data_IF_798369830985
#
_entry.id   IF_798369830985
#
_cell.length_a   1.000
_cell.length_b   1.000
_cell.length_c   1.000
_cell.angle_alpha   90.00
_cell.angle_beta   90.00
_cell.angle_gamma   90.00
#
_symmetry.space_group_name_H-M   'P 1'
#
loop_
_entity.id
_entity.type
_entity.pdbx_description
1 polymer ?
#
# COMPACT_ATOMS: atom_id res chain seq x y z
N UNK A 1 -6.03 -11.31 17.36
CA UNK A 1 -4.34 -11.02 17.53
C UNK A 1 -4.52 -10.45 18.80
N UNK A 2 -4.37 -11.43 20.22
CA UNK A 2 -4.57 -11.64 20.95
C UNK A 2 -3.03 -12.03 21.82
N UNK A 3 -2.53 -12.16 21.41
CA UNK A 3 -0.62 -12.49 22.05
C UNK A 3 0.40 -11.74 21.82
N UNK A 4 0.68 -10.74 23.00
CA UNK A 4 2.21 -10.18 22.74
C UNK A 4 2.96 -10.18 22.24
N UNK A 5 3.81 -10.42 21.22
CA UNK A 5 5.47 -10.32 21.10
C UNK A 5 6.19 -10.10 22.02
N UNK A 6 6.86 -11.48 23.09
CA UNK A 6 8.08 -10.67 23.95
C UNK A 6 8.96 -9.67 23.82
N UNK A 7 9.36 -9.41 22.31
CA UNK A 7 10.39 -8.51 21.95
C UNK A 7 10.28 -7.40 21.00
N UNK A 8 8.86 -7.19 20.80
CA UNK A 8 8.25 -6.09 19.94
C UNK A 8 7.63 -5.32 20.13
N UNK A 9 6.71 -6.28 21.07
CA UNK A 9 5.08 -5.74 21.61
C UNK A 9 4.27 -6.14 20.34
N UNK A 10 4.16 -6.81 19.03
CA UNK A 10 3.51 -6.91 17.92
C UNK A 10 2.48 -8.09 18.45
N UNK A 11 1.05 -7.59 17.96
CA UNK A 11 0.18 -8.81 18.25
C UNK A 11 -0.27 -9.51 17.34
N UNK A 12 0.06 -10.83 17.93
CA UNK A 12 -0.25 -12.14 16.77
C UNK A 12 -1.58 -12.96 17.31
N UNK A 13 -1.74 -14.12 16.48
CA UNK A 13 -2.51 -15.08 16.83
C UNK A 13 -1.46 -16.16 17.84
N UNK A 14 -2.23 -17.24 18.18
CA UNK A 14 -1.16 -18.18 18.90
C UNK A 14 -0.44 -19.03 17.75
N UNK A 15 -1.37 -19.49 17.12
CA UNK A 15 -1.23 -20.06 15.71
C UNK A 15 0.03 -19.73 14.57
N UNK A 16 0.15 -18.17 15.09
CA UNK A 16 1.57 -17.80 14.24
C UNK A 16 2.83 -18.22 15.13
N UNK A 17 2.74 -18.83 16.02
CA UNK A 17 4.10 -18.92 17.16
C UNK A 17 4.91 -19.69 16.28
N UNK A 18 6.01 -19.46 16.42
CA UNK A 18 7.06 -20.85 16.15
C UNK A 18 6.78 -22.24 16.48
N UNK A 19 7.53 -22.60 15.21
CA UNK A 19 7.00 -24.40 15.45
C UNK A 19 8.25 -25.12 16.96
N UNK A 20 9.08 -24.49 17.34
CA UNK A 20 9.91 -24.55 17.83
C UNK A 20 9.36 -24.10 19.28
N UNK A 21 8.83 -22.99 19.51
CA UNK A 21 7.92 -22.20 20.55
C UNK A 21 7.15 -22.94 21.73
N UNK A 22 7.08 -23.06 22.63
CA UNK A 22 5.52 -23.66 23.61
C UNK A 22 4.34 -22.92 23.25
N UNK A 23 3.62 -23.69 23.61
CA UNK A 23 1.98 -22.76 23.78
C UNK A 23 2.47 -21.46 25.08
N UNK A 24 2.85 -22.08 26.06
CA UNK A 24 3.04 -21.23 27.51
C UNK A 24 4.16 -19.83 27.31
N UNK A 25 5.34 -20.12 26.28
CA UNK A 25 6.20 -19.27 25.82
C UNK A 25 5.70 -19.34 24.30
N UNK A 26 4.95 -18.49 23.35
CA UNK A 26 5.37 -18.35 21.97
C UNK A 26 6.04 -17.16 21.52
N UNK A 27 7.06 -17.84 20.86
CA UNK A 27 7.88 -16.99 19.93
C UNK A 27 7.59 -16.65 18.45
N UNK A 28 7.90 -15.45 18.31
CA UNK A 28 7.02 -14.92 16.19
C UNK A 28 8.35 -14.59 15.63
N UNK A 29 8.49 -15.28 14.30
CA UNK A 29 9.17 -14.46 13.63
C UNK A 29 8.83 -14.02 12.34
N UNK A 30 7.81 -13.09 12.29
CA UNK A 30 6.87 -12.53 11.53
C UNK A 30 7.06 -11.10 11.95
N UNK A 31 7.38 -10.78 13.09
CA UNK A 31 7.73 -9.15 13.86
C UNK A 31 8.89 -9.05 13.38
N UNK A 32 9.43 -9.31 14.37
CA UNK A 32 10.74 -8.68 15.21
C UNK A 32 11.89 -9.79 14.80
N UNK A 33 11.54 -10.99 13.96
CA UNK A 33 12.36 -12.06 14.07
C UNK A 33 12.88 -12.67 15.51
N UNK A 34 12.38 -12.83 16.54
CA UNK A 34 12.72 -12.85 17.88
C UNK A 34 13.54 -12.04 18.32
N UNK A 35 13.68 -10.81 18.15
CA UNK A 35 14.17 -9.73 18.54
C UNK A 35 15.61 -9.24 17.56
N UNK A 36 15.68 -10.26 16.90
CA UNK A 36 16.98 -9.84 15.44
C UNK A 36 17.04 -8.24 14.72
N UNK A 37 15.58 -8.24 14.69
CA UNK A 37 15.24 -7.28 13.75
C UNK A 37 14.63 -5.89 14.75
N UNK A 38 15.04 -4.88 14.83
CA UNK A 38 14.39 -3.73 15.33
C UNK A 38 13.98 -2.57 14.45
N UNK A 39 12.59 -3.25 14.69
CA UNK A 39 11.42 -3.01 13.70
C UNK A 39 11.51 -0.98 14.10
N UNK A 40 11.44 -0.16 13.15
CA UNK A 40 10.95 1.75 13.62
C UNK A 40 10.25 1.77 13.87
N UNK A 41 9.84 2.91 14.66
CA UNK A 41 8.68 3.00 14.97
C UNK A 41 7.97 3.93 13.85
N UNK A 42 6.51 3.16 14.15
CA UNK A 42 5.40 3.89 12.77
C UNK A 42 5.30 5.50 13.33
N UNK A 43 5.76 6.13 12.21
CA UNK A 43 5.80 7.87 12.16
C UNK A 43 4.11 7.66 12.04
N UNK A 44 3.80 9.03 12.64
CA UNK A 44 2.40 9.73 12.49
C UNK A 44 1.89 9.84 11.30
N UNK A 45 0.67 8.93 10.77
CA UNK A 45 0.27 9.79 9.46
C UNK A 45 0.29 11.30 9.56
N UNK A 46 0.25 11.74 8.06
CA UNK A 46 0.35 13.45 7.78
C UNK A 46 -1.40 13.96 8.55
N UNK A 47 -1.23 15.42 8.63
CA UNK A 47 -2.77 15.49 9.46
C UNK A 47 -3.88 15.09 8.56
N UNK A 48 -4.01 15.28 7.19
CA UNK A 48 -4.51 15.27 6.26
C UNK A 48 -5.08 13.64 5.61
N UNK A 49 -4.32 12.82 6.17
CA UNK A 49 -4.48 11.61 5.93
C UNK A 49 -5.02 10.82 6.96
N UNK A 50 -4.91 11.29 8.04
CA UNK A 50 -5.11 10.81 9.62
C UNK A 50 -6.67 11.48 9.40
N UNK A 51 -7.00 12.54 9.50
CA UNK A 51 -8.76 12.83 9.50
C UNK A 51 -9.62 11.91 8.98
N UNK A 52 -8.92 11.68 7.52
CA UNK A 52 -9.92 10.35 6.35
C UNK A 52 -9.92 9.26 7.53
N UNK A 53 -9.37 8.61 8.21
CA UNK A 53 -9.05 7.75 9.12
C UNK A 53 -10.21 7.54 10.51
N UNK A 54 -10.09 8.77 11.06
CA UNK A 54 -10.26 9.28 12.47
C UNK A 54 -11.65 9.89 12.76
N UNK A 55 -11.79 10.45 11.94
CA UNK A 55 -12.72 11.35 11.67
C UNK A 55 -14.27 10.61 11.19
N UNK A 56 -15.33 11.04 12.23
CA UNK A 56 -17.15 10.68 11.58
C UNK A 56 -17.37 11.50 10.99
N UNK A 57 -16.93 12.64 10.10
CA UNK A 57 -17.97 13.13 8.81
C UNK A 57 -18.34 12.00 8.21
N UNK A 58 -19.28 12.45 7.23
CA UNK A 58 -20.01 12.02 6.33
C UNK A 58 -19.14 11.44 4.93
N UNK A 59 -18.25 12.44 4.93
CA UNK A 59 -17.20 12.39 3.72
C UNK A 59 -16.25 11.57 3.96
N UNK A 60 -15.80 11.64 5.06
CA UNK A 60 -14.82 10.72 5.80
C UNK A 60 -15.24 9.00 6.48
N UNK A 61 -16.41 8.85 6.40
CA UNK A 61 -17.35 7.43 6.87
C UNK A 61 -17.57 6.71 4.78
N UNK A 62 -17.21 7.82 3.58
CA UNK A 62 -17.70 7.42 2.45
C UNK A 62 -16.40 7.25 2.06
N UNK A 63 -15.06 8.42 2.20
CA UNK A 63 -14.05 7.73 2.13
C UNK A 63 -13.26 6.40 2.58
N UNK A 64 -13.79 6.09 3.86
CA UNK A 64 -13.33 4.61 4.61
C UNK A 64 -13.89 3.57 3.72
N UNK A 65 -15.24 3.85 3.14
CA UNK A 65 -15.96 2.63 2.59
C UNK A 65 -15.99 2.52 1.34
N UNK A 66 -15.17 3.36 0.61
CA UNK A 66 -14.81 3.27 -1.04
C UNK A 66 -13.11 3.26 -0.68
N UNK A 67 -12.59 3.44 0.22
CA UNK A 67 -10.94 3.15 0.24
C UNK A 67 -10.09 2.99 -0.74
N UNK A 68 -10.79 1.85 -1.02
CA UNK A 68 -10.18 0.69 -2.43
C UNK A 68 -10.30 1.65 -3.84
N UNK A 69 -10.94 1.99 -3.66
CA UNK A 69 -11.62 2.89 -5.24
C UNK A 69 -10.75 3.72 -5.39
N UNK A 70 -10.64 4.77 -4.07
CA UNK A 70 -9.54 5.86 -4.16
C UNK A 70 -8.06 5.52 -4.39
N UNK A 71 -7.65 4.55 -3.93
CA UNK A 71 -6.94 3.69 -3.81
C UNK A 71 -6.27 3.49 -5.39
N UNK A 72 -6.85 3.06 -6.04
CA UNK A 72 -7.16 2.39 -7.47
C UNK A 72 -7.39 3.43 -8.75
N UNK A 73 -8.18 4.55 -8.22
CA UNK A 73 -7.49 5.97 -9.23
C UNK A 73 -6.33 6.14 -8.86
N UNK A 74 -6.12 6.27 -7.41
CA UNK A 74 -4.52 7.15 -7.55
C UNK A 74 -3.55 6.45 -7.69
N UNK A 75 -3.50 5.08 -8.13
CA UNK A 75 -2.63 4.23 -8.53
C UNK A 75 -2.94 4.29 -10.21
N UNK A 76 -4.11 4.37 -11.04
CA UNK A 76 -4.34 5.02 -11.98
C UNK A 76 -3.67 6.06 -12.28
N UNK A 77 -2.37 6.56 -12.15
CA UNK A 77 -1.61 7.47 -12.34
C UNK A 77 -1.31 7.17 -14.16
N UNK A 78 -2.06 8.28 -14.92
CA UNK A 78 -1.01 8.13 -16.29
C UNK A 78 -0.04 7.79 -16.58
N UNK A 79 0.25 6.77 -17.47
CA UNK A 79 1.51 6.42 -17.98
C UNK A 79 2.09 8.25 -18.70
N UNK A 80 3.06 8.58 -18.40
CA UNK A 80 3.85 9.73 -19.36
C UNK A 80 4.90 9.26 -20.11
N UNK A 81 4.50 8.49 -20.55
CA UNK A 81 5.91 8.06 -21.67
C UNK A 81 6.05 8.55 -23.13
N UNK A 82 6.88 8.46 -23.40
CA UNK A 82 6.98 8.49 -24.95
C UNK A 82 7.62 7.24 -26.01
N UNK A 83 6.47 7.03 -26.74
CA UNK A 83 6.11 6.02 -27.17
C UNK A 83 7.13 5.99 -28.19
N UNK A 84 7.89 4.92 -28.96
CA UNK A 84 8.85 4.24 -29.66
C UNK A 84 8.03 4.27 -30.91
N UNK A 85 7.99 4.88 -31.88
CA UNK A 85 6.69 4.67 -32.99
C UNK A 85 7.58 3.96 -34.00
N UNK A 86 8.70 3.18 -33.49
CA UNK A 86 9.30 2.09 -34.20
C UNK A 86 8.00 1.16 -34.55
N UNK A 87 7.97 0.85 -35.74
CA UNK A 87 6.42 -0.22 -36.16
C UNK A 87 7.22 -1.27 -36.38
N UNK A 88 6.84 -2.21 -35.22
CA UNK A 88 6.81 -3.56 -35.42
C UNK A 88 6.46 -4.54 -36.10
N UNK A 89 6.80 -4.63 -37.20
CA UNK A 89 6.18 -5.25 -38.13
C UNK A 89 6.08 -7.37 -37.86
N UNK A 90 4.47 -7.41 -37.43
CA UNK A 90 4.62 -9.26 -37.04
C UNK A 90 3.06 -9.08 -37.32
N UNK A 91 3.02 -10.29 -37.15
CA UNK A 91 1.34 -11.47 -37.02
C UNK A 91 1.26 -11.21 -35.27
N UNK A 92 0.41 -10.17 -34.57
CA UNK A 92 0.11 -10.72 -33.35
C UNK A 92 -0.17 -9.38 -32.48
N UNK A 93 -0.48 -9.06 -31.45
CA UNK A 93 -1.08 -7.74 -30.80
C UNK A 93 0.17 -6.91 -30.71
N UNK A 94 0.13 -6.02 -31.34
CA UNK A 94 1.54 -4.52 -31.34
C UNK A 94 1.99 -4.58 -29.71
N UNK A 95 3.12 -5.12 -29.55
CA UNK A 95 4.15 -4.76 -28.62
C UNK A 95 4.27 -2.96 -28.59
N UNK A 96 4.41 -2.13 -27.59
CA UNK A 96 4.62 -1.17 -27.44
C UNK A 96 6.51 -0.89 -26.97
N UNK A 97 7.07 -0.23 -27.13
CA UNK A 97 8.45 0.03 -26.78
C UNK A 97 8.29 1.56 -26.35
N UNK A 98 8.82 1.53 -24.96
CA UNK A 98 8.78 2.99 -24.43
C UNK A 98 10.61 3.50 -24.40
N UNK A 99 10.88 4.42 -25.14
CA UNK A 99 12.11 4.91 -24.63
C UNK A 99 12.58 5.92 -23.32
N UNK A 100 13.13 6.09 -22.68
CA UNK A 100 13.63 6.29 -21.50
C UNK A 100 13.37 6.12 -20.43
N UNK A 101 12.40 7.52 -19.88
CA UNK A 101 12.30 7.06 -18.46
C UNK A 101 10.46 7.33 -18.18
N UNK A 102 10.03 5.74 -17.22
CA UNK A 102 8.56 5.94 -17.00
C UNK A 102 8.19 6.99 -16.15
N UNK A 103 7.96 7.77 -16.39
CA UNK A 103 7.01 8.77 -15.14
C UNK A 103 5.41 8.55 -14.82
N UNK A 104 5.36 8.70 -13.71
CA UNK A 104 3.66 8.20 -13.46
C UNK A 104 3.22 9.82 -12.82
N UNK A 105 2.13 9.90 -14.24
CA UNK A 105 1.10 11.50 -14.01
C UNK A 105 0.51 10.78 -13.17
N UNK A 106 0.25 11.38 -12.11
CA UNK A 106 -1.16 12.07 -11.27
C UNK A 106 -1.40 13.09 -12.09
N UNK A 107 -2.85 12.91 -12.36
CA UNK A 107 -3.82 13.93 -13.21
C UNK A 107 -4.40 14.38 -11.81
N UNK A 108 -4.24 15.80 -12.14
CA UNK A 108 -5.08 16.34 -10.91
C UNK A 108 -6.46 16.20 -11.19
N UNK A 109 -6.90 15.56 -9.65
CA UNK A 109 -7.96 15.49 -9.30
C UNK A 109 -9.21 16.62 -9.36
N UNK A 110 -8.95 17.82 -9.81
CA UNK A 110 -9.99 19.12 -10.12
C UNK A 110 -11.03 18.63 -11.47
N UNK A 111 -11.85 18.26 -11.10
CA UNK A 111 -12.62 18.16 -11.97
C UNK A 111 -12.31 19.92 -12.97
N UNK A 112 -12.80 19.47 -13.98
CA UNK A 112 -12.65 20.88 -14.79
C UNK A 112 -13.78 21.96 -14.70
N UNK A 113 -14.00 23.35 -14.30
CA UNK A 113 -14.72 23.83 -13.88
C UNK A 113 -15.60 23.88 -15.39
N UNK A 114 -16.56 22.99 -15.32
CA UNK A 114 -17.79 23.16 -16.50
C UNK A 114 -17.59 24.49 -17.14
N UNK A 115 -17.92 24.08 -18.47
CA UNK A 115 -18.12 24.78 -19.30
C UNK A 115 -19.66 25.13 -19.87
#
# INVERSE_FOLDING_TARGET
MDIECPSCHAFHWLDEKLTNSSRYRPLFGTCCNQGKIRLPILQPLPPGIQVLYDDDSSHVKSFRSHIREYNAANTFTSLGVKLDDRILNGRGSKPFSIYGELKHRVVALLPDLGK
#
